data_IF_217130185431
#
_entry.id   IF_217130185431
#
_cell.length_a   1.000
_cell.length_b   1.000
_cell.length_c   1.000
_cell.angle_alpha   90.00
_cell.angle_beta   90.00
_cell.angle_gamma   90.00
#
_symmetry.space_group_name_H-M   'P 1'
#
loop_
_entity.id
_entity.type
_entity.pdbx_description
1 polymer ?
#
# COMPACT_ATOMS: atom_id res chain seq x y z
N UNK A 1 -30.99 -67.62 -28.71
CA UNK A 1 -31.90 -67.49 -29.96
C UNK A 1 -31.58 -66.13 -30.22
N UNK A 2 -30.69 -65.50 -31.06
CA UNK A 2 -30.45 -64.57 -32.10
C UNK A 2 -31.12 -63.02 -31.76
N UNK A 3 -30.16 -62.12 -31.58
CA UNK A 3 -29.20 -61.42 -32.91
C UNK A 3 -30.01 -60.60 -33.21
N UNK A 4 -29.66 -59.08 -33.40
CA UNK A 4 -29.16 -58.13 -34.47
C UNK A 4 -28.89 -57.28 -33.97
N UNK A 5 -27.26 -56.65 -34.39
CA UNK A 5 -26.95 -55.73 -34.55
C UNK A 5 -26.33 -55.61 -36.02
N UNK A 6 -26.46 -54.12 -36.30
CA UNK A 6 -26.29 -52.79 -37.05
C UNK A 6 -26.67 -52.82 -38.65
N UNK A 7 -26.52 -51.71 -39.21
CA UNK A 7 -25.18 -51.02 -39.39
C UNK A 7 -24.85 -49.24 -39.65
N UNK A 8 -23.49 -48.80 -39.59
CA UNK A 8 -22.67 -47.64 -40.25
C UNK A 8 -23.51 -46.53 -40.60
N UNK A 9 -23.13 -45.11 -40.22
CA UNK A 9 -22.01 -44.51 -40.68
C UNK A 9 -22.14 -43.62 -41.80
N UNK A 10 -21.43 -42.36 -41.30
CA UNK A 10 -20.84 -41.60 -42.99
C UNK A 10 -20.78 -40.17 -42.10
N UNK A 11 -18.97 -39.81 -41.35
CA UNK A 11 -18.35 -39.66 -42.54
C UNK A 11 -18.39 -38.46 -43.24
N UNK A 12 -17.18 -37.89 -43.40
CA UNK A 12 -16.56 -36.67 -44.04
C UNK A 12 -17.08 -35.11 -43.58
N UNK A 13 -16.35 -33.91 -43.55
CA UNK A 13 -14.72 -33.96 -43.70
C UNK A 13 -14.72 -32.07 -43.52
N UNK A 14 -13.38 -31.86 -42.90
CA UNK A 14 -13.04 -29.85 -42.74
C UNK A 14 -12.57 -29.71 -43.52
N UNK A 15 -12.94 -28.58 -44.53
CA UNK A 15 -11.92 -27.37 -45.30
C UNK A 15 -12.13 -25.81 -44.98
N UNK A 16 -11.38 -25.52 -43.74
CA UNK A 16 -10.92 -24.11 -44.43
C UNK A 16 -12.04 -22.89 -44.75
N UNK A 17 -11.67 -21.80 -44.68
CA UNK A 17 -11.46 -20.85 -44.64
C UNK A 17 -11.41 -19.61 -43.85
N UNK A 18 -9.72 -19.71 -44.03
CA UNK A 18 -8.74 -18.17 -43.67
C UNK A 18 -9.89 -16.70 -44.08
N UNK A 19 -9.89 -16.06 -43.39
CA UNK A 19 -9.82 -14.72 -43.27
C UNK A 19 -8.86 -13.68 -42.27
N UNK A 20 -7.63 -13.37 -42.93
CA UNK A 20 -6.80 -12.48 -42.16
C UNK A 20 -7.48 -10.89 -42.63
N UNK A 21 -7.69 -10.27 -41.48
CA UNK A 21 -7.87 -9.02 -41.60
C UNK A 21 -6.64 -8.33 -41.06
N UNK A 22 -5.65 -8.04 -41.54
CA UNK A 22 -4.92 -6.79 -41.07
C UNK A 22 -5.53 -5.44 -41.15
N UNK A 23 -5.29 -4.67 -40.02
CA UNK A 23 -6.00 -3.30 -39.84
C UNK A 23 -3.78 -2.64 -40.12
N UNK A 24 -3.97 -1.84 -41.21
CA UNK A 24 -2.79 -0.77 -41.74
C UNK A 24 -3.58 0.01 -41.40
N UNK A 25 -3.48 1.29 -40.54
CA UNK A 25 -3.33 2.43 -40.15
C UNK A 25 -2.26 3.51 -40.86
N UNK A 26 -2.32 3.97 -42.12
CA UNK A 26 -1.31 4.61 -42.57
C UNK A 26 -1.86 6.27 -42.02
N UNK A 27 -0.53 6.79 -41.53
CA UNK A 27 -0.42 8.29 -41.45
C UNK A 27 -0.16 8.95 -42.55
N UNK A 28 -0.92 9.75 -43.29
CA UNK A 28 -0.40 10.74 -43.98
C UNK A 28 0.42 11.93 -43.68
N UNK A 29 1.79 12.21 -44.32
CA UNK A 29 2.50 13.17 -43.96
C UNK A 29 2.00 14.61 -44.50
N UNK A 30 2.04 15.89 -43.81
CA UNK A 30 2.37 16.56 -44.91
C UNK A 30 2.96 18.46 -44.09
N UNK A 31 4.23 18.85 -44.18
CA UNK A 31 4.38 19.89 -44.10
C UNK A 31 6.18 19.81 -44.57
N UNK A 32 6.53 20.64 -45.24
CA UNK A 32 7.71 21.23 -46.03
C UNK A 32 8.33 22.25 -45.42
N UNK A 33 10.00 22.25 -45.12
CA UNK A 33 10.22 23.28 -44.52
C UNK A 33 11.99 22.98 -44.39
N UNK A 34 12.53 23.11 -45.44
CA UNK A 34 13.69 23.64 -45.96
C UNK A 34 15.11 23.40 -45.22
N UNK A 35 16.04 22.59 -45.60
CA UNK A 35 17.79 22.48 -45.50
C UNK A 35 18.38 23.94 -46.23
N UNK A 36 19.26 24.68 -45.48
CA UNK A 36 20.59 24.48 -46.16
C UNK A 36 21.92 24.34 -45.48
N UNK A 37 22.82 24.72 -46.48
CA UNK A 37 23.55 23.64 -46.31
C UNK A 37 25.17 24.56 -46.06
N UNK A 38 25.85 23.81 -45.20
CA UNK A 38 27.70 23.60 -44.97
C UNK A 38 28.28 24.88 -45.80
N UNK A 39 29.51 25.21 -45.94
CA UNK A 39 30.82 24.49 -45.00
C UNK A 39 31.29 25.54 -43.73
N UNK A 40 32.57 24.48 -43.47
CA UNK A 40 34.19 24.93 -42.79
C UNK A 40 34.99 24.55 -43.56
N UNK A 41 36.01 25.73 -43.53
CA UNK A 41 37.49 25.44 -43.43
C UNK A 41 38.26 27.34 -43.30
N UNK A 42 39.73 26.85 -43.03
CA UNK A 42 40.56 27.62 -42.66
C UNK A 42 40.92 28.01 -41.50
N UNK A 43 41.62 28.15 -40.96
CA UNK A 43 43.37 28.19 -40.40
C UNK A 43 43.96 28.89 -40.09
N UNK A 44 45.08 29.09 -39.11
CA UNK A 44 45.86 29.72 -38.47
C UNK A 44 46.34 29.75 -37.22
N UNK A 45 47.02 28.81 -36.54
CA UNK A 45 47.94 28.99 -35.41
C UNK A 45 48.36 30.15 -34.75
N UNK A 46 48.58 29.35 -33.25
CA UNK A 46 48.98 30.23 -31.71
C UNK A 46 48.61 31.73 -31.47
N UNK A 47 47.99 31.56 -30.23
CA UNK A 47 49.67 31.00 -28.84
C UNK A 47 48.62 30.90 -27.73
N UNK A 48 49.32 30.45 -26.75
CA UNK A 48 48.69 30.20 -25.17
C UNK A 48 49.07 31.28 -24.41
N UNK A 49 47.58 31.87 -23.63
CA UNK A 49 47.87 32.21 -22.40
C UNK A 49 46.29 32.56 -22.11
N UNK A 50 46.00 31.04 -20.98
CA UNK A 50 45.17 31.55 -19.58
C UNK A 50 45.17 32.53 -19.07
N UNK A 51 43.55 33.06 -18.72
CA UNK A 51 43.49 33.71 -17.49
C UNK A 51 42.00 33.19 -17.37
N UNK A 52 42.19 32.98 -15.85
CA UNK A 52 41.09 32.49 -15.09
C UNK A 52 40.19 33.14 -14.77
N UNK A 53 38.52 32.98 -15.64
CA UNK A 53 37.69 33.55 -15.31
C UNK A 53 36.60 33.60 -14.33
N UNK A 54 36.48 33.43 -13.43
CA UNK A 54 35.43 32.79 -12.33
C UNK A 54 33.96 33.57 -12.42
N UNK A 55 33.28 32.81 -12.98
CA UNK A 55 31.99 33.11 -13.09
C UNK A 55 31.23 32.84 -12.03
N UNK A 56 30.61 34.00 -11.25
CA UNK A 56 29.78 34.20 -10.48
C UNK A 56 28.45 33.84 -10.93
N UNK A 57 27.53 33.07 -10.28
CA UNK A 57 26.27 33.08 -10.99
C UNK A 57 25.32 33.02 -9.70
N UNK A 58 24.82 34.05 -9.94
CA UNK A 58 23.61 34.94 -9.02
C UNK A 58 22.21 33.57 -9.31
N UNK A 59 22.11 32.92 -8.06
CA UNK A 59 20.65 32.83 -8.07
C UNK A 59 20.28 33.63 -7.15
N UNK A 60 18.90 34.25 -7.73
CA UNK A 60 17.81 34.93 -6.62
C UNK A 60 17.13 33.79 -6.14
N UNK A 61 16.92 34.17 -4.74
CA UNK A 61 15.99 33.38 -3.66
C UNK A 61 15.33 34.24 -3.72
N UNK A 62 13.55 33.99 -4.39
CA UNK A 62 12.49 34.85 -4.12
C UNK A 62 12.19 34.97 -2.52
N UNK A 63 11.80 36.28 -2.20
CA UNK A 63 11.38 36.54 -1.23
C UNK A 63 10.05 36.15 -0.43
N UNK A 64 9.74 34.66 -1.28
CA UNK A 64 8.72 33.74 -0.90
C UNK A 64 9.27 32.19 0.00
N UNK A 65 9.94 31.83 -0.10
CA UNK A 65 10.60 31.11 0.97
C UNK A 65 10.42 31.10 2.44
N UNK A 66 10.57 32.78 3.18
CA UNK A 66 10.82 32.98 4.43
C UNK A 66 9.49 33.54 5.20
N UNK A 67 8.09 33.56 4.50
CA UNK A 67 7.16 33.86 5.28
C UNK A 67 6.34 32.91 5.48
N UNK A 68 6.06 31.86 4.48
CA UNK A 68 5.25 30.26 5.02
C UNK A 68 5.87 29.62 6.49
N UNK A 69 7.13 29.93 7.30
CA UNK A 69 7.63 29.51 8.13
C UNK A 69 6.76 30.32 9.57
N UNK A 70 5.86 31.37 9.01
CA UNK A 70 5.19 32.06 9.90
C UNK A 70 3.55 32.09 10.62
N UNK A 71 3.35 30.66 9.77
CA UNK A 71 1.72 29.95 9.66
C UNK A 71 1.11 28.89 10.33
N UNK A 72 2.48 28.26 10.76
CA UNK A 72 2.08 27.14 11.91
C UNK A 72 2.25 27.36 13.39
N UNK A 73 2.75 29.16 13.85
CA UNK A 73 2.84 29.03 15.27
C UNK A 73 1.77 29.99 15.79
N UNK A 74 0.14 29.91 15.47
CA UNK A 74 -0.75 30.83 15.91
C UNK A 74 -2.04 30.18 16.17
N UNK A 75 -2.18 29.31 16.89
CA UNK A 75 -3.46 28.65 17.46
C UNK A 75 -3.54 27.58 18.59
N UNK A 76 -2.09 27.86 19.63
CA UNK A 76 -2.03 27.84 20.61
C UNK A 76 -2.12 28.60 21.32
N UNK A 77 -3.16 29.80 21.66
CA UNK A 77 -2.92 31.42 22.51
C UNK A 77 -3.92 30.76 24.27
N UNK A 78 -3.26 30.41 24.89
CA UNK A 78 -3.58 30.50 26.41
C UNK A 78 -3.26 31.76 26.82
N UNK A 79 -4.29 32.21 26.93
CA UNK A 79 -3.65 34.29 27.39
C UNK A 79 -3.49 34.27 29.06
N UNK A 80 -2.85 35.09 28.97
CA UNK A 80 -2.07 35.86 30.19
C UNK A 80 -1.78 37.50 30.03
N UNK A 81 -2.48 38.60 30.42
CA UNK A 81 -2.26 39.79 30.17
C UNK A 81 -1.78 39.99 31.61
N UNK A 82 -0.47 40.77 31.63
CA UNK A 82 -0.02 41.28 32.79
C UNK A 82 0.68 42.76 32.06
N UNK A 83 0.73 43.83 32.76
CA UNK A 83 1.22 45.28 32.47
C UNK A 83 2.39 45.71 32.62
N UNK A 84 2.71 47.04 32.03
CA UNK A 84 3.82 47.76 32.24
C UNK A 84 5.36 47.74 32.84
N UNK A 85 5.74 48.05 32.63
CA UNK A 85 7.42 48.47 32.32
C UNK A 85 7.76 49.09 33.95
N UNK A 86 8.72 47.84 34.79
CA UNK A 86 10.17 48.63 35.32
C UNK A 86 11.14 48.02 35.36
N UNK A 87 12.47 48.66 35.44
CA UNK A 87 13.66 47.76 35.44
C UNK A 87 13.91 47.30 36.67
N UNK A 88 14.86 46.25 36.23
CA UNK A 88 15.22 45.69 37.25
C UNK A 88 16.16 44.25 36.55
N UNK A 89 17.65 43.83 37.67
CA UNK A 89 18.28 42.79 36.91
C UNK A 89 17.93 42.12 36.36
N UNK A 90 18.50 41.05 35.50
CA UNK A 90 18.54 39.95 34.20
C UNK A 90 18.12 38.45 35.22
N UNK A 91 16.75 38.36 35.76
CA UNK A 91 17.05 37.26 36.11
C UNK A 91 16.52 36.33 34.57
N UNK A 92 17.31 35.23 34.01
CA UNK A 92 17.14 34.53 33.29
C UNK A 92 15.60 33.81 33.76
N UNK A 93 15.05 33.69 32.87
CA UNK A 93 13.52 33.23 33.15
C UNK A 93 14.27 31.65 32.13
N UNK A 94 14.62 30.78 32.35
CA UNK A 94 14.91 29.59 31.76
C UNK A 94 13.35 29.42 31.40
N UNK A 95 13.44 29.65 30.06
CA UNK A 95 11.71 29.42 29.09
C UNK A 95 12.34 27.90 29.31
N UNK A 96 11.57 27.17 29.93
CA UNK A 96 11.22 25.51 30.07
C UNK A 96 10.73 25.22 28.26
N UNK A 97 11.57 24.47 27.59
CA UNK A 97 11.20 24.36 26.63
C UNK A 97 9.79 23.20 26.28
N UNK A 98 9.22 23.52 25.78
CA UNK A 98 7.91 22.35 25.78
C UNK A 98 8.49 21.51 25.83
N UNK A 99 8.31 20.30 27.39
CA UNK A 99 9.05 18.80 27.37
C UNK A 99 8.23 18.32 25.83
N UNK A 100 8.88 17.74 24.76
CA UNK A 100 8.23 16.90 24.01
C UNK A 100 7.88 15.67 24.89
N UNK A 101 6.35 16.07 25.21
CA UNK A 101 5.22 15.39 26.11
C UNK A 101 5.75 14.02 25.95
N UNK A 102 6.13 13.76 27.16
CA UNK A 102 7.08 12.16 27.34
C UNK A 102 5.80 11.21 26.59
N UNK A 103 6.61 9.66 26.46
CA UNK A 103 5.82 9.04 25.68
C UNK A 103 4.99 8.27 26.72
N UNK A 104 3.65 8.26 26.51
CA UNK A 104 2.83 7.38 27.10
C UNK A 104 3.15 5.94 26.87
N UNK A 105 3.84 5.02 27.53
CA UNK A 105 4.48 3.87 27.30
C UNK A 105 2.76 3.23 26.93
N UNK A 106 2.26 2.77 26.14
CA UNK A 106 0.93 2.76 25.90
C UNK A 106 1.66 1.84 24.77
N UNK A 107 1.51 0.19 25.28
CA UNK A 107 1.69 -0.94 24.32
C UNK A 107 0.79 -1.59 23.16
N UNK A 108 -0.69 -0.32 23.32
CA UNK A 108 -1.88 -0.81 22.76
C UNK A 108 -2.71 0.80 22.29
N UNK A 109 -3.54 0.47 20.97
CA UNK A 109 -4.31 1.67 21.03
C UNK A 109 -5.75 0.56 21.17
N UNK A 110 -6.35 1.34 22.46
CA UNK A 110 -7.54 1.14 22.43
C UNK A 110 -8.68 1.55 21.79
N UNK A 111 -10.20 1.12 21.63
CA UNK A 111 -11.10 1.53 21.40
C UNK A 111 -11.31 3.06 21.30
N UNK A 112 -11.63 3.54 20.21
CA UNK A 112 -11.69 5.59 20.18
C UNK A 112 -10.53 5.87 20.64
N UNK A 113 -9.09 5.33 20.38
CA UNK A 113 -7.72 6.27 20.92
C UNK A 113 -7.19 6.42 19.40
N UNK A 114 -6.51 7.26 19.17
CA UNK A 114 -5.57 7.61 17.79
C UNK A 114 -4.62 8.46 18.08
N UNK A 115 -3.74 8.48 17.24
CA UNK A 115 -2.25 8.63 16.68
C UNK A 115 -1.85 9.84 16.13
N UNK A 116 -1.99 11.30 16.25
CA UNK A 116 -1.78 12.55 15.23
C UNK A 116 -0.48 12.04 14.94
N UNK A 117 0.22 12.60 13.62
CA UNK A 117 1.10 12.71 12.89
C UNK A 117 2.70 13.34 14.01
N UNK A 118 3.49 11.88 14.23
CA UNK A 118 5.24 11.90 15.33
C UNK A 118 4.40 11.09 16.37
N UNK A 119 3.04 11.20 16.52
CA UNK A 119 2.64 10.53 17.90
C UNK A 119 3.33 8.96 17.61
N UNK A 120 3.46 8.23 18.57
CA UNK A 120 3.79 6.31 18.80
C UNK A 120 3.21 5.60 20.03
N UNK A 121 2.99 4.04 19.74
CA UNK A 121 3.31 3.34 20.61
C UNK A 121 4.72 2.93 20.89
N UNK A 122 4.86 2.30 21.84
CA UNK A 122 5.86 2.07 21.69
C UNK A 122 6.09 0.39 23.17
N UNK A 123 6.72 -0.11 23.11
CA UNK A 123 7.25 -1.31 24.52
C UNK A 123 8.57 -1.46 24.57
N UNK A 124 9.47 -0.51 24.28
CA UNK A 124 11.07 -0.22 24.28
C UNK A 124 11.10 -0.82 22.95
N UNK A 125 11.34 -2.04 22.71
CA UNK A 125 11.96 -2.94 21.65
C UNK A 125 11.31 -2.18 20.22
N UNK A 126 9.64 -2.56 20.61
CA UNK A 126 8.94 -2.16 19.03
C UNK A 126 8.40 -0.77 19.00
N UNK A 127 8.28 -0.25 18.12
CA UNK A 127 7.40 1.12 17.67
C UNK A 127 6.59 1.06 16.62
N UNK A 128 5.41 1.83 17.05
CA UNK A 128 3.92 1.85 15.71
C UNK A 128 4.17 3.62 15.80
N UNK A 129 4.54 3.78 15.05
CA UNK A 129 4.56 5.73 14.83
C UNK A 129 3.78 6.18 13.68
N UNK A 130 2.49 6.60 13.93
CA UNK A 130 2.07 7.80 12.26
C UNK A 130 2.85 8.77 12.68
N UNK A 131 3.61 8.60 11.02
CA UNK A 131 4.73 9.27 10.77
C UNK A 131 4.02 10.82 10.17
N UNK A 132 4.93 12.09 10.09
CA UNK A 132 4.66 13.25 9.66
C UNK A 132 4.17 13.32 8.00
N UNK A 133 5.05 12.20 7.48
CA UNK A 133 4.76 12.46 5.86
C UNK A 133 3.41 11.24 5.78
N UNK A 134 2.78 11.00 6.71
CA UNK A 134 1.29 10.14 6.47
C UNK A 134 1.51 8.93 6.81
N UNK A 135 2.12 8.13 6.89
CA UNK A 135 2.60 6.32 6.57
C UNK A 135 2.12 6.41 8.38
N UNK A 136 1.90 5.03 8.63
CA UNK A 136 1.66 4.10 10.12
C UNK A 136 2.73 3.25 9.77
N UNK A 137 3.74 3.10 10.59
CA UNK A 137 4.64 1.72 10.66
C UNK A 137 5.46 1.51 11.95
N UNK A 138 5.27 0.50 11.68
CA UNK A 138 5.79 -0.22 12.80
C UNK A 138 7.13 -1.05 12.27
N UNK A 139 8.18 -0.60 14.23
CA UNK A 139 9.14 -0.87 13.55
C UNK A 139 9.85 -1.96 14.62
N UNK A 140 10.70 -2.98 14.59
CA UNK A 140 11.80 -3.49 15.27
C UNK A 140 12.66 -3.08 15.26
N UNK A 141 12.92 -2.06 16.47
CA UNK A 141 14.36 -1.59 16.33
C UNK A 141 14.43 -0.12 15.54
N UNK A 142 14.96 -0.18 14.74
CA UNK A 142 15.59 0.38 13.44
C UNK A 142 14.59 -0.10 12.02
N UNK A 143 14.43 -1.19 12.43
CA UNK A 143 14.06 -2.17 10.96
C UNK A 143 12.57 -1.82 10.63
N UNK A 144 11.93 -1.34 9.82
CA UNK A 144 10.56 -1.51 8.99
C UNK A 144 10.27 -2.73 8.84
N UNK A 145 9.05 -3.29 9.91
CA UNK A 145 8.12 -4.36 9.20
C UNK A 145 7.28 -4.55 8.87
N UNK A 146 6.39 -3.37 8.73
CA UNK A 146 5.50 -3.19 8.13
C UNK A 146 5.25 -1.96 8.32
N UNK A 147 4.57 -1.17 7.08
CA UNK A 147 3.84 0.31 6.74
C UNK A 147 2.58 0.15 6.41
N UNK A 148 1.91 1.15 6.37
CA UNK A 148 0.36 1.01 6.09
C UNK A 148 0.52 2.26 4.17
N UNK A 149 -0.28 1.49 3.15
CA UNK A 149 0.00 2.70 2.16
C UNK A 149 -0.42 3.74 2.14
N UNK A 150 -0.12 4.88 2.85
CA UNK A 150 -0.61 5.95 3.46
C UNK A 150 0.59 7.23 2.98
N UNK A 151 1.68 7.01 2.48
CA UNK A 151 3.09 7.55 2.47
C UNK A 151 2.75 9.22 1.47
N UNK A 152 2.51 9.86 1.96
CA UNK A 152 2.86 11.45 1.22
C UNK A 152 1.21 11.72 1.36
N UNK A 153 0.85 11.34 2.37
CA UNK A 153 -0.49 12.42 3.12
C UNK A 153 -0.11 12.60 4.68
N UNK A 154 0.63 13.93 4.54
CA UNK A 154 0.68 14.58 5.35
C UNK A 154 -0.29 15.07 6.50
N UNK A 155 -0.14 15.20 7.47
CA UNK A 155 -1.14 15.46 8.71
C UNK A 155 -2.27 14.39 8.52
N UNK A 156 -2.35 12.99 8.29
CA UNK A 156 -2.87 11.71 8.67
C UNK A 156 -2.34 11.18 9.96
N UNK A 157 -3.95 10.95 10.46
CA UNK A 157 -3.83 10.16 11.74
C UNK A 157 -4.53 8.84 11.48
N UNK A 158 -3.80 8.00 12.93
CA UNK A 158 -4.49 6.50 12.70
C UNK A 158 -5.30 6.48 14.08
N UNK A 159 -6.60 5.71 13.78
CA UNK A 159 -7.74 5.70 14.68
C UNK A 159 -8.11 4.31 14.65
N UNK A 160 -8.14 3.79 16.37
CA UNK A 160 -8.75 2.77 16.69
C UNK A 160 -10.60 2.92 16.67
N UNK A 161 -11.00 2.59 15.80
CA UNK A 161 -12.81 3.41 16.09
C UNK A 161 -13.35 2.44 17.29
N UNK A 162 -13.79 2.89 17.66
CA UNK A 162 -15.10 2.40 18.46
C UNK A 162 -15.96 0.72 18.17
N UNK A 163 -15.91 0.41 16.79
CA UNK A 163 -16.56 -0.31 16.29
C UNK A 163 -15.43 -1.55 15.99
N UNK A 164 -14.12 -1.11 16.05
CA UNK A 164 -13.20 -2.40 15.75
C UNK A 164 -12.56 -2.14 14.90
N UNK A 165 -12.26 -1.03 14.03
CA UNK A 165 -11.76 -0.92 12.72
C UNK A 165 -10.24 0.14 13.31
N UNK A 166 -9.27 -0.27 12.57
CA UNK A 166 -7.98 0.67 12.63
C UNK A 166 -8.57 1.15 11.60
N UNK A 167 -8.12 2.80 11.50
CA UNK A 167 -8.71 3.51 10.02
C UNK A 167 -7.63 4.55 10.06
N UNK A 168 -7.11 5.27 8.60
CA UNK A 168 -6.00 5.92 8.75
C UNK A 168 -6.81 7.31 7.81
N UNK A 169 -7.00 8.42 8.46
CA UNK A 169 -7.64 9.63 7.78
C UNK A 169 -6.99 10.53 7.48
N UNK A 170 -7.34 11.42 6.43
CA UNK A 170 -6.71 12.42 5.94
C UNK A 170 -6.68 13.23 6.63
N UNK A 171 -6.06 14.87 6.60
CA UNK A 171 -6.30 15.90 6.92
C UNK A 171 -8.00 16.33 6.56
N UNK A 172 -8.36 15.86 5.55
CA UNK A 172 -10.14 16.13 5.49
C UNK A 172 -11.21 15.47 6.00
N UNK A 173 -10.38 14.28 6.62
CA UNK A 173 -11.26 13.25 7.71
C UNK A 173 -11.73 11.88 6.64
N UNK A 174 -10.89 11.75 5.64
CA UNK A 174 -11.72 11.15 4.82
C UNK A 174 -10.42 9.81 4.68
N UNK A 175 -11.47 8.76 4.95
CA UNK A 175 -10.36 7.55 4.90
C UNK A 175 -9.46 7.25 3.85
N UNK A 176 -8.10 7.11 4.12
CA UNK A 176 -7.42 6.75 3.38
C UNK A 176 -7.02 5.25 3.31
N UNK A 177 -6.87 4.26 4.42
CA UNK A 177 -6.89 3.06 4.42
C UNK A 177 -7.20 2.64 5.85
N UNK A 178 -8.16 1.32 5.95
CA UNK A 178 -8.01 0.76 6.70
C UNK A 178 -8.00 -1.06 7.17
N UNK A 179 -8.09 -1.47 8.23
CA UNK A 179 -7.80 -2.79 8.48
C UNK A 179 -9.02 -4.09 8.15
N UNK A 180 -10.28 -3.40 8.03
CA UNK A 180 -11.65 -3.83 7.89
C UNK A 180 -11.95 -4.58 8.81
N UNK A 181 -11.99 -4.58 10.22
CA UNK A 181 -12.21 -5.18 11.01
C UNK A 181 -13.21 -4.68 12.19
N UNK A 182 -14.16 -3.84 10.98
CA UNK A 182 -15.16 -3.15 11.68
C UNK A 182 -16.58 -4.25 12.18
N UNK A 183 -17.26 -3.74 13.24
CA UNK A 183 -18.23 -4.58 13.96
C UNK A 183 -17.89 -5.39 14.66
N UNK A 184 -16.37 -4.74 15.49
CA UNK A 184 -15.97 -6.11 16.39
C UNK A 184 -15.58 -4.68 17.97
N UNK A 185 -17.26 -4.14 18.55
CA UNK A 185 -16.73 -3.46 19.95
C UNK A 185 -15.91 -3.77 20.55
N UNK A 186 -15.19 -2.17 20.99
CA UNK A 186 -13.76 -3.40 22.52
C UNK A 186 -12.73 -3.87 21.34
N UNK A 187 -12.62 -4.12 19.95
CA UNK A 187 -11.23 -4.62 19.65
C UNK A 187 -9.90 -3.27 19.58
N UNK A 188 -9.01 -3.98 19.53
CA UNK A 188 -7.90 -3.30 19.94
C UNK A 188 -6.42 -3.44 19.33
N UNK A 189 -5.59 -2.23 19.17
CA UNK A 189 -4.38 -2.71 18.49
C UNK A 189 -3.34 -3.00 19.72
N UNK A 190 -2.39 -4.16 19.12
CA UNK A 190 -1.25 -4.42 20.08
C UNK A 190 0.33 -4.22 19.87
N UNK A 191 1.30 -3.72 20.87
CA UNK A 191 2.47 -4.41 19.78
C UNK A 191 3.30 -5.93 20.28
N UNK A 192 3.46 -6.47 19.45
CA UNK A 192 3.92 -7.39 19.91
C UNK A 192 5.09 -7.99 21.58
N UNK A 193 4.92 -8.74 22.01
CA UNK A 193 6.02 -8.34 23.44
C UNK A 193 7.00 -9.02 23.34
N UNK A 194 7.34 -9.88 22.35
CA UNK A 194 8.88 -10.47 22.41
C UNK A 194 9.43 -10.75 20.38
N UNK A 195 8.09 -11.14 19.73
CA UNK A 195 8.40 -10.95 18.52
C UNK A 195 7.20 -11.44 17.76
N UNK A 196 7.06 -10.87 16.46
CA UNK A 196 5.72 -11.68 15.77
C UNK A 196 5.12 -10.07 15.11
N UNK A 197 4.18 -10.21 15.01
CA UNK A 197 3.14 -9.00 14.61
C UNK A 197 2.55 -7.79 14.95
N UNK A 198 1.70 -6.85 14.37
CA UNK A 198 1.71 -5.86 15.22
C UNK A 198 -0.30 -6.54 14.81
N UNK A 199 -0.55 -6.67 15.91
CA UNK A 199 -2.05 -7.57 15.73
C UNK A 199 -3.24 -6.34 16.62
N UNK A 200 -5.34 -6.43 15.88
CA UNK A 200 -5.94 -6.29 15.97
C UNK A 200 -6.45 -7.21 16.96
N UNK A 201 -6.83 -7.50 17.99
CA UNK A 201 -7.46 -8.36 18.74
C UNK A 201 -8.95 -8.00 18.89
N UNK A 202 -9.75 -8.43 19.02
CA UNK A 202 -11.13 -8.78 19.86
C UNK A 202 -11.20 -8.00 21.14
N UNK A 203 -12.10 -8.05 22.02
CA UNK A 203 -12.73 -7.98 23.56
C UNK A 203 -12.25 -9.33 23.91
N UNK A 204 -12.57 -10.54 23.63
CA UNK A 204 -12.26 -11.39 24.13
C UNK A 204 -10.92 -11.78 23.76
N UNK A 205 -9.83 -11.32 23.29
CA UNK A 205 -8.38 -11.68 22.84
C UNK A 205 -8.37 -12.56 21.47
N UNK A 206 -9.10 -12.59 20.48
CA UNK A 206 -8.90 -13.45 19.12
C UNK A 206 -8.48 -13.04 18.40
N UNK A 207 -7.69 -12.96 17.77
CA UNK A 207 -6.85 -11.75 16.22
C UNK A 207 -7.64 -11.69 15.28
N UNK A 208 -8.24 -10.58 14.62
CA UNK A 208 -8.90 -9.93 14.27
C UNK A 208 -7.93 -9.67 12.60
N UNK A 209 -6.63 -9.00 12.88
CA UNK A 209 -5.79 -8.74 12.08
C UNK A 209 -4.75 -8.46 12.74
N UNK A 210 -3.45 -9.04 11.29
CA UNK A 210 -2.30 -9.12 11.57
C UNK A 210 -1.34 -8.23 10.39
N UNK A 211 -0.30 -7.55 10.82
CA UNK A 211 0.92 -7.06 9.63
C UNK A 211 1.12 -8.15 9.11
N UNK A 212 1.11 -9.26 9.03
CA UNK A 212 1.37 -10.44 7.79
C UNK A 212 0.94 -10.98 7.69
N UNK A 213 -0.83 -11.09 8.59
CA UNK A 213 -1.86 -12.16 8.44
C UNK A 213 -3.15 -11.01 8.31
N UNK A 214 -3.88 -11.20 6.97
CA UNK A 214 -5.28 -11.17 6.85
C UNK A 214 -5.75 -12.38 7.51
N UNK A 215 -7.04 -12.68 7.99
CA UNK A 215 -7.88 -13.35 8.68
C UNK A 215 -9.11 -13.90 8.61
N UNK A 216 -9.51 -14.65 8.08
CA UNK A 216 -10.37 -15.19 6.52
C UNK A 216 -10.55 -14.58 5.14
N UNK A 217 -10.41 -13.18 5.19
CA UNK A 217 -10.62 -12.13 4.19
C UNK A 217 -9.73 -11.39 3.49
N UNK A 218 -9.50 -10.90 2.53
CA UNK A 218 -8.74 -10.12 1.70
C UNK A 218 -9.79 -9.16 1.49
N UNK A 219 -10.31 -8.11 1.92
CA UNK A 219 -11.05 -6.87 1.38
C UNK A 219 -10.82 -6.55 0.41
N UNK A 220 -11.34 -5.58 -0.88
CA UNK A 220 -11.31 -5.03 -2.04
C UNK A 220 -10.36 -4.04 -1.19
N UNK A 221 -9.77 -3.55 -2.07
CA UNK A 221 -8.24 -2.55 -2.29
C UNK A 221 -7.62 -2.96 -1.89
N UNK A 222 -7.07 -4.14 -1.32
CA UNK A 222 -6.29 -4.76 0.10
C UNK A 222 -4.87 -5.13 -0.91
N UNK A 223 -4.04 -5.25 -1.01
CA UNK A 223 -2.81 -5.66 -1.18
C UNK A 223 -1.81 -6.69 -0.51
N UNK A 224 -1.68 -8.05 -0.59
CA UNK A 224 -0.69 -9.20 -0.47
C UNK A 224 0.44 -8.88 -0.70
N UNK A 225 1.50 -8.13 0.48
CA UNK A 225 2.95 -8.06 -0.30
C UNK A 225 3.51 -9.69 0.25
N UNK A 226 5.30 -9.84 -0.77
CA UNK A 226 5.81 -10.37 -0.44
C UNK A 226 5.70 -11.56 1.13
N UNK A 227 5.65 -12.29 1.23
CA UNK A 227 5.65 -13.10 2.41
C UNK A 227 4.07 -12.67 3.79
N UNK A 228 3.07 -11.74 3.44
CA UNK A 228 1.85 -12.01 4.04
C UNK A 228 0.95 -13.00 3.42
N UNK A 229 -0.15 -13.34 4.31
CA UNK A 229 -0.95 -14.39 4.07
C UNK A 229 -2.56 -14.02 4.22
N UNK A 230 -3.01 -14.53 3.77
CA UNK A 230 -4.56 -14.83 4.77
C UNK A 230 -4.91 -16.18 5.02
N UNK A 231 -4.76 -16.07 6.02
CA UNK A 231 -5.67 -17.51 6.64
C UNK A 231 -7.16 -17.63 7.00
N UNK A 232 -7.46 -18.81 6.80
CA UNK A 232 -8.67 -19.43 7.63
C UNK A 232 -8.87 -19.08 8.68
N UNK A 233 -10.38 -19.06 9.22
CA UNK A 233 -10.89 -18.74 10.62
C UNK A 233 -10.60 -19.75 11.16
N UNK A 234 -10.15 -21.10 11.13
CA UNK A 234 -10.02 -22.35 11.69
C UNK A 234 -8.43 -22.50 12.00
N UNK A 235 -7.43 -21.20 11.49
CA UNK A 235 -5.89 -20.94 11.45
C UNK A 235 -5.29 -22.54 10.34
N UNK A 236 -6.11 -23.14 10.02
CA UNK A 236 -5.25 -24.51 9.42
C UNK A 236 -5.05 -24.26 7.68
N UNK A 237 -6.04 -23.23 7.09
CA UNK A 237 -5.63 -22.62 5.60
C UNK A 237 -4.94 -21.84 5.27
N UNK A 238 -3.94 -21.61 4.36
CA UNK A 238 -3.18 -20.15 4.15
C UNK A 238 -3.00 -19.95 2.84
N UNK A 239 -3.12 -18.56 2.45
CA UNK A 239 -2.94 -18.10 1.23
C UNK A 239 -1.41 -17.21 1.41
N UNK A 240 -0.29 -17.86 0.74
CA UNK A 240 0.63 -17.08 1.39
C UNK A 240 1.14 -16.34 0.00
N UNK A 241 1.36 -15.00 0.06
CA UNK A 241 2.12 -14.16 -1.32
C UNK A 241 3.77 -14.66 -0.72
N UNK A 242 4.48 -15.62 -1.89
CA UNK A 242 5.78 -15.84 -1.43
C UNK A 242 6.93 -15.15 -1.60
N UNK A 243 7.87 -14.91 -1.50
CA UNK A 243 9.12 -14.38 -1.82
C UNK A 243 9.42 -14.10 -3.21
N UNK A 244 9.51 -15.38 -3.94
CA UNK A 244 9.57 -15.97 -5.11
C UNK A 244 8.57 -15.37 -5.95
N UNK A 245 7.47 -14.67 -5.91
CA UNK A 245 5.98 -14.07 -6.74
C UNK A 245 4.37 -14.96 -6.84
N UNK A 246 4.86 -16.08 -6.32
CA UNK A 246 4.13 -17.38 -6.19
C UNK A 246 2.87 -16.87 -5.30
N UNK A 247 1.34 -16.72 -5.50
CA UNK A 247 0.38 -16.86 -4.44
C UNK A 247 0.41 -18.37 -4.02
N UNK A 248 0.26 -19.00 -2.95
CA UNK A 248 0.14 -20.54 -2.84
C UNK A 248 -1.18 -20.71 -2.07
N UNK A 249 -1.91 -21.48 -1.83
CA UNK A 249 -2.85 -21.83 -0.70
C UNK A 249 -2.14 -23.05 -0.30
N UNK A 250 -2.27 -23.23 1.06
CA UNK A 250 -1.65 -24.30 2.02
C UNK A 250 -2.18 -25.08 3.14
N UNK A 251 -2.15 -26.04 3.20
CA UNK A 251 -2.92 -26.55 4.30
C UNK A 251 -1.39 -27.74 5.14
N UNK A 252 -1.14 -26.52 6.12
CA UNK A 252 0.40 -27.10 6.53
C UNK A 252 1.63 -27.10 5.46
N UNK A 253 2.20 -27.66 5.21
CA UNK A 253 2.94 -27.86 4.01
C UNK A 253 2.63 -28.30 2.62
N UNK A 254 1.63 -28.70 2.61
CA UNK A 254 0.66 -29.05 1.34
C UNK A 254 0.26 -27.88 0.46
N UNK A 255 0.31 -27.74 -0.53
CA UNK A 255 0.09 -27.18 -1.41
C UNK A 255 -1.04 -26.99 -1.67
N UNK A 256 -2.78 -26.82 -2.24
CA UNK A 256 -4.07 -27.02 -2.65
C UNK A 256 -4.21 -26.24 -3.85
N UNK A 257 -3.47 -25.01 -3.94
CA UNK A 257 -3.42 -24.20 -4.86
C UNK A 257 -2.18 -22.99 -5.20
N UNK A 258 -2.32 -22.76 -6.74
CA UNK A 258 -1.32 -22.07 -6.78
C UNK A 258 -1.13 -21.02 -8.03
N UNK A 259 -1.05 -19.94 -7.97
CA UNK A 259 -0.84 -18.53 -9.13
C UNK A 259 0.83 -19.09 -9.82
N UNK A 260 0.55 -19.37 -11.45
CA UNK A 260 1.81 -19.74 -11.91
C UNK A 260 2.34 -18.48 -12.88
N UNK A 261 3.27 -17.78 -11.40
CA UNK A 261 3.43 -16.32 -10.83
C UNK A 261 4.84 -16.61 -10.44
N UNK A 262 5.56 -18.05 -9.91
CA UNK A 262 6.90 -18.15 -9.46
C UNK A 262 7.95 -17.52 -9.97
N UNK A 263 9.18 -17.01 -9.97
CA UNK A 263 10.02 -16.34 -10.59
C UNK A 263 10.09 -15.10 -10.64
N UNK A 264 9.52 -14.23 -9.91
CA UNK A 264 8.35 -12.82 -10.25
C UNK A 264 9.14 -12.48 -8.85
N UNK A 265 10.23 -12.31 -8.14
CA UNK A 265 10.61 -11.54 -6.66
C UNK A 265 10.04 -10.13 -6.64
N UNK A 266 9.41 -9.86 -5.68
CA UNK A 266 8.36 -8.60 -5.40
C UNK A 266 7.13 -8.56 -6.00
N UNK A 267 6.53 -9.68 -6.96
CA UNK A 267 5.09 -9.86 -7.14
C UNK A 267 4.33 -9.90 -5.54
N UNK A 268 2.87 -9.31 -5.68
CA UNK A 268 1.96 -8.69 -5.19
C UNK A 268 0.57 -8.92 -5.12
N UNK A 269 0.08 -9.78 -4.69
CA UNK A 269 -1.49 -10.07 -4.58
C UNK A 269 -2.48 -8.29 -4.52
N UNK A 270 -3.27 -8.51 -4.97
CA UNK A 270 -4.12 -7.52 -5.13
C UNK A 270 -5.51 -7.76 -5.25
N UNK A 271 -6.13 -7.39 -4.36
CA UNK A 271 -8.01 -8.09 -4.78
C UNK A 271 -8.36 -6.25 -5.01
N UNK A 272 -8.20 -5.95 -6.09
CA UNK A 272 -8.09 -4.78 -6.81
C UNK A 272 -10.03 -4.10 -6.59
N UNK A 273 -10.00 -2.83 -6.62
CA UNK A 273 -11.71 -2.55 -5.96
C UNK A 273 -12.63 -2.61 -6.88
N UNK A 274 -12.32 -2.85 -8.11
CA UNK A 274 -13.34 -3.44 -9.45
C UNK A 274 -13.72 -4.71 -9.26
N UNK A 275 -12.92 -5.67 -8.48
CA UNK A 275 -13.62 -6.97 -7.69
C UNK A 275 -12.56 -8.00 -8.37
N UNK A 276 -11.54 -8.00 -9.19
CA UNK A 276 -10.61 -8.37 -9.36
C UNK A 276 -9.12 -8.92 -8.58
N UNK A 277 -9.26 -10.05 -8.47
CA UNK A 277 -8.05 -10.79 -7.90
C UNK A 277 -6.90 -11.06 -8.49
N UNK A 278 -5.71 -10.36 -8.67
CA UNK A 278 -4.65 -10.18 -9.38
C UNK A 278 -3.33 -10.66 -8.77
N UNK A 279 -2.47 -11.45 -9.53
CA UNK A 279 -0.84 -11.07 -9.13
C UNK A 279 -0.46 -10.44 -9.80
N UNK A 280 0.07 -9.26 -9.17
CA UNK A 280 1.32 -8.47 -10.35
C UNK A 280 2.33 -8.27 -9.78
N UNK A 281 3.62 -8.22 -11.07
CA UNK A 281 4.86 -7.69 -10.87
C UNK A 281 4.97 -6.73 -10.12
N UNK A 282 6.64 -6.76 -9.33
CA UNK A 282 7.03 -5.27 -8.85
C UNK A 282 6.48 -4.11 -9.74
N UNK A 283 6.32 -4.18 -10.69
CA UNK A 283 6.16 -2.90 -12.01
C UNK A 283 4.86 -2.70 -12.31
N UNK A 284 4.26 -3.28 -11.60
CA UNK A 284 2.49 -3.27 -11.40
C UNK A 284 1.84 -4.08 -12.98
N UNK A 285 2.65 -5.25 -14.06
CA UNK A 285 2.27 -5.92 -14.71
C UNK A 285 1.53 -7.22 -14.37
N UNK A 286 0.20 -7.54 -14.87
CA UNK A 286 -0.56 -8.30 -14.30
C UNK A 286 0.11 -9.73 -14.65
N UNK A 287 0.35 -10.34 -14.07
CA UNK A 287 1.15 -11.84 -14.32
C UNK A 287 -0.20 -13.12 -14.08
N UNK A 288 -1.30 -13.16 -12.95
CA UNK A 288 -2.12 -13.79 -12.99
C UNK A 288 -3.10 -13.42 -12.72
N UNK A 289 -5.04 -13.77 -13.30
CA UNK A 289 -5.63 -12.96 -12.47
C UNK A 289 -7.12 -13.94 -12.56
N UNK A 290 -8.07 -13.60 -11.61
CA UNK A 290 -9.50 -14.54 -11.49
C UNK A 290 -10.37 -13.91 -12.71
N UNK A 291 -10.30 -12.78 -13.29
CA UNK A 291 -11.71 -12.31 -14.15
C UNK A 291 -12.61 -12.17 -13.72
N UNK A 292 -12.79 -11.30 -12.18
CA UNK A 292 -13.80 -11.26 -11.71
C UNK A 292 -14.03 -9.90 -11.46
N UNK A 293 -13.42 -8.98 -12.32
CA UNK A 293 -13.52 -7.37 -12.47
C UNK A 293 -14.66 -7.31 -13.09
N UNK A 294 -15.28 -6.42 -12.94
CA UNK A 294 -17.14 -5.40 -12.92
C UNK A 294 -17.51 -5.98 -11.73
N UNK A 295 -17.10 -6.49 -10.38
CA UNK A 295 -17.53 -6.89 -9.00
C UNK A 295 -16.96 -5.77 -8.29
N UNK A 296 -17.92 -4.47 -7.91
CA UNK A 296 -17.23 -3.83 -7.12
C UNK A 296 -17.32 -3.87 -6.05
N UNK A 297 -15.88 -3.84 -5.30
CA UNK A 297 -16.26 -4.14 -3.73
C UNK A 297 -16.28 -5.44 -3.47
N UNK A 298 -15.78 -6.62 -4.54
CA UNK A 298 -15.38 -8.00 -4.41
C UNK A 298 -14.10 -8.22 -3.65
N UNK A 299 -14.29 -9.24 -2.71
CA UNK A 299 -13.15 -9.30 -1.68
C UNK A 299 -12.90 -11.12 -1.76
N UNK A 300 -11.41 -11.40 -1.29
CA UNK A 300 -11.40 -12.52 -1.32
C UNK A 300 -11.28 -13.22 -0.03
N UNK A 301 -11.68 -14.65 -0.06
CA UNK A 301 -11.78 -15.49 1.11
C UNK A 301 -10.76 -16.84 1.38
N UNK A 302 -10.37 -16.98 2.46
CA UNK A 302 -9.82 -18.09 2.96
C UNK A 302 -10.71 -18.98 3.61
N UNK A 303 -11.48 -20.15 2.53
CA UNK A 303 -12.59 -20.79 3.56
C UNK A 303 -11.31 -21.95 4.15
N UNK A 304 -12.54 -22.46 6.07
CA UNK A 304 -12.22 -23.48 6.47
C UNK A 304 -12.07 -24.79 6.02
N UNK A 305 -12.49 -24.90 4.16
CA UNK A 305 -12.38 -26.34 3.69
C UNK A 305 -11.32 -26.36 2.73
N UNK A 306 -10.12 -25.23 2.72
CA UNK A 306 -9.48 -24.91 1.88
C UNK A 306 -9.95 -25.13 0.21
N UNK A 307 -10.61 -23.87 0.16
CA UNK A 307 -10.28 -23.23 -0.75
C UNK A 307 -10.09 -21.63 -0.58
N UNK A 308 -9.71 -20.74 -1.65
CA UNK A 308 -9.67 -19.42 -2.05
C UNK A 308 -10.82 -19.24 -3.13
N UNK A 309 -11.60 -18.61 -2.28
CA UNK A 309 -12.97 -17.85 -3.37
C UNK A 309 -13.26 -16.21 -3.49
N UNK A 310 -13.59 -15.99 -4.50
CA UNK A 310 -13.45 -14.65 -4.69
C UNK A 310 -15.16 -14.49 -4.39
N UNK A 311 -16.19 -13.47 -3.71
CA UNK A 311 -17.38 -13.18 -3.23
C UNK A 311 -17.34 -11.67 -3.77
N UNK A 312 -18.44 -11.65 -4.49
CA UNK A 312 -18.94 -10.28 -4.70
C UNK A 312 -19.19 -9.17 -3.57
N UNK A 313 -19.66 -8.12 -3.38
CA UNK A 313 -20.27 -7.57 -1.69
C UNK A 313 -21.74 -7.97 -1.35
N UNK A 314 -22.18 -8.62 -2.38
CA UNK A 314 -23.21 -9.25 -1.98
C UNK A 314 -23.46 -10.40 -1.47
N UNK A 315 -21.85 -11.13 -0.91
CA UNK A 315 -21.60 -12.60 -0.48
C UNK A 315 -22.12 -13.71 -1.44
N UNK A 316 -22.12 -13.02 -2.88
CA UNK A 316 -22.73 -14.24 -4.23
C UNK A 316 -20.87 -14.99 -4.48
N UNK A 317 -20.93 -15.89 -4.92
CA UNK A 317 -19.61 -16.90 -4.90
C UNK A 317 -18.97 -15.92 -6.06
N UNK A 318 -18.21 -15.85 -7.27
CA UNK A 318 -17.76 -15.40 -8.41
C UNK A 318 -16.94 -16.00 -9.07
N UNK A 319 -15.73 -16.89 -7.99
CA UNK A 319 -14.63 -17.53 -8.57
C UNK A 319 -14.34 -18.88 -7.15
N UNK A 320 -13.79 -19.62 -7.71
CA UNK A 320 -12.92 -20.58 -6.16
C UNK A 320 -11.93 -21.02 -6.90
N UNK A 321 -11.18 -21.45 -6.28
CA UNK A 321 -9.62 -21.99 -6.86
C UNK A 321 -10.16 -23.56 -6.93
N UNK A 322 -11.28 -24.08 -7.30
CA UNK A 322 -11.22 -25.63 -7.74
C UNK A 322 -11.81 -25.41 -8.97
N UNK A 323 -12.26 -24.64 -9.25
CA UNK A 323 -12.89 -24.13 -10.55
C UNK A 323 -12.19 -24.40 -11.86
N UNK A 324 -12.22 -25.20 -12.42
CA UNK A 324 -11.28 -25.29 -13.49
C UNK A 324 -11.84 -25.00 -15.16
#
# INVERSE_FOLDING_TARGET
>A
MSRRRPPTQASMDPSRRNSKRSIRLSMRGGAKGRLNTMPCRGSTRRTNRTPTASVKVYHSRSSVEQEENRMITKKAAIAVMAGTLIAGPLATVAMAQPSNAAVVAKDRLGPGDWLLPGQSLSNGRFKLIQQAQGNLVFYDGTKALWSSPTAGKPGARATMQKEGNLVIYGLDNKPLWSTQTAGNPGAYLKLPNQSGNLVIYSRDNKPLWSSSAYISKLPSGQVLRPGQWVQSSNGRYKLLQQKEGNAVLYDGKRSLFTTPTAGHPGARSIMQKEGNWVVVDRNDKALWTTKTAGNPGAWLSVSNDGRVIIYSAANKPLWDSRMR
#
